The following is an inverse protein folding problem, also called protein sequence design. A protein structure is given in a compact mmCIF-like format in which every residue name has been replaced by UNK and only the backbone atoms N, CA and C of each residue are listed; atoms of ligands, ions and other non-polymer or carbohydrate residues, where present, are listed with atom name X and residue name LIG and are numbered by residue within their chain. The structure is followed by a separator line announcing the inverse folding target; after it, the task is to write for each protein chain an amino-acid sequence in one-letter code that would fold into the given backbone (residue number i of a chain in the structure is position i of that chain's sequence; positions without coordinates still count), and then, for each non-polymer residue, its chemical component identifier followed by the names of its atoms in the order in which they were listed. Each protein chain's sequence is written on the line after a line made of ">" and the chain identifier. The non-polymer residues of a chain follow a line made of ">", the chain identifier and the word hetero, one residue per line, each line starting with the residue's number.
data_IF_194630582747
#
_entry.id   IF_194630582747
#
_cell.length_a   1.000
_cell.length_b   1.000
_cell.length_c   1.000
_cell.angle_alpha   90.00
_cell.angle_beta   90.00
_cell.angle_gamma   90.00
#
_symmetry.space_group_name_H-M   'P 1'
#
loop_
_entity.id
_entity.type
_entity.pdbx_description
1 polymer ?
#
# COMPACT_ATOMS: atom_id res chain seq x y z
N UNK A 1 16.43 2.44 -11.58
CA UNK A 1 15.54 1.99 -10.12
C UNK A 1 14.24 1.08 -10.40
N UNK A 2 14.40 -0.22 -9.73
CA UNK A 2 13.12 -1.07 -9.98
C UNK A 2 11.78 -0.34 -9.57
N UNK A 3 10.88 0.22 -10.11
CA UNK A 3 9.67 0.87 -9.78
C UNK A 3 8.81 0.16 -8.79
N UNK A 4 8.35 1.76 -7.92
CA UNK A 4 7.39 0.78 -6.80
C UNK A 4 5.77 0.62 -6.88
N UNK A 5 5.45 -0.35 -6.87
CA UNK A 5 4.24 -0.47 -6.99
C UNK A 5 3.42 -0.65 -5.43
N UNK A 6 1.96 0.05 -5.14
CA UNK A 6 1.34 0.34 -4.63
C UNK A 6 0.21 -0.75 -5.14
N UNK A 7 -0.78 -1.44 -4.36
CA UNK A 7 -1.41 -2.01 -4.37
C UNK A 7 -2.66 -2.19 -3.27
N UNK A 8 -3.78 -1.63 -3.26
CA UNK A 8 -4.49 -1.85 -2.27
C UNK A 8 -4.86 -3.44 -1.76
N UNK A 9 -5.12 -2.87 -0.29
CA UNK A 9 -5.88 -4.44 -0.14
C UNK A 9 -7.17 -4.23 -0.03
N UNK A 10 -7.40 -5.25 -0.97
CA UNK A 10 -8.83 -5.14 -1.86
C UNK A 10 -9.07 -6.82 -2.18
N UNK A 11 -9.98 -7.25 -1.73
CA UNK A 11 -10.54 -8.80 -2.22
C UNK A 11 -9.58 -9.75 -1.90
N UNK A 12 -9.57 -10.53 -3.19
CA UNK A 12 -8.14 -11.66 -3.48
C UNK A 12 -6.82 -11.11 -3.59
N UNK A 13 -5.85 -11.69 -3.78
CA UNK A 13 -4.50 -11.68 -4.17
C UNK A 13 -4.44 -10.52 -6.14
N UNK A 14 -5.51 -11.91 -6.74
CA UNK A 14 -5.79 -11.13 -8.27
C UNK A 14 -6.40 -10.16 -7.94
N UNK A 15 -7.47 -9.26 -7.17
CA UNK A 15 -8.35 -8.28 -7.06
C UNK A 15 -7.39 -7.40 -6.79
N UNK A 16 -6.58 -7.22 -6.05
CA UNK A 16 -5.55 -6.46 -5.48
C UNK A 16 -4.37 -6.25 -6.63
N UNK A 17 -4.34 -7.10 -7.20
CA UNK A 17 -3.19 -7.31 -8.60
C UNK A 17 -3.48 -6.06 -9.40
N UNK A 18 -5.33 -5.82 -9.75
CA UNK A 18 -5.71 -4.71 -10.54
C UNK A 18 -5.87 -3.79 -10.16
N UNK A 19 -5.29 -3.19 -9.24
CA UNK A 19 -5.36 -2.18 -8.43
C UNK A 19 -3.58 -1.25 -8.48
N UNK A 20 -2.42 -1.98 -9.32
CA UNK A 20 -1.31 -1.59 -8.66
C UNK A 20 -1.39 0.26 -9.74
N UNK A 21 -0.60 1.15 -9.04
CA UNK A 21 -0.62 2.20 -8.90
C UNK A 21 1.10 2.57 -8.81
N UNK A 22 2.31 3.02 -9.68
CA UNK A 22 3.45 3.58 -9.31
C UNK A 22 3.40 4.80 -8.37
N UNK A 23 4.29 3.94 -7.51
CA UNK A 23 4.47 5.20 -6.31
C UNK A 23 6.47 5.67 -6.18
N UNK A 24 6.30 6.56 -5.47
CA UNK A 24 7.84 7.26 -5.30
C UNK A 24 8.18 7.01 -3.82
N UNK A 25 7.17 8.06 -3.01
CA UNK A 25 7.28 7.71 -1.66
C UNK A 25 5.62 7.39 -0.59
N UNK A 26 5.21 7.54 0.67
CA UNK A 26 4.10 7.17 1.39
C UNK A 26 3.50 8.26 0.91
N UNK A 27 3.76 9.70 0.36
CA UNK A 27 2.93 10.71 0.77
C UNK A 27 2.40 10.49 -0.83
N UNK A 28 2.85 10.01 -2.00
CA UNK A 28 1.75 9.47 -3.08
C UNK A 28 0.63 8.39 -2.62
N UNK A 29 0.90 7.56 -1.98
CA UNK A 29 -0.20 7.08 -1.75
C UNK A 29 -1.32 7.50 -0.45
N UNK A 30 -0.97 8.70 0.32
CA UNK A 30 -1.77 9.38 1.37
C UNK A 30 -2.70 10.03 0.29
N UNK A 31 -2.20 10.62 -0.72
CA UNK A 31 -3.09 11.52 -2.14
C UNK A 31 -3.75 10.42 -2.80
N UNK A 32 -3.78 9.26 -2.96
CA UNK A 32 -4.82 8.11 -3.49
C UNK A 32 -6.29 8.61 -2.92
N UNK A 33 -7.39 8.45 -4.21
CA UNK A 33 -8.42 8.68 -3.69
C UNK A 33 -9.51 8.11 -2.22
N UNK A 34 -8.80 6.88 -2.38
CA UNK A 34 -9.53 5.96 -1.34
C UNK A 34 -8.86 6.27 0.41
N UNK A 35 -7.70 6.85 -0.06
CA UNK A 35 -7.15 7.53 1.28
C UNK A 35 -7.55 8.79 1.60
N UNK A 36 -7.66 9.68 0.70
CA UNK A 36 -8.19 10.69 1.28
C UNK A 36 -9.96 10.51 1.86
N UNK A 37 -10.53 9.31 1.05
CA UNK A 37 -11.79 9.37 2.02
C UNK A 37 -11.80 8.48 2.88
N UNK A 38 -10.97 7.85 3.60
CA UNK A 38 -10.44 7.75 4.86
C UNK A 38 -10.09 8.99 5.89
N UNK A 39 -9.27 9.40 5.64
CA UNK A 39 -9.55 11.06 6.00
C UNK A 39 -10.93 12.18 5.85
N UNK A 40 -11.36 12.13 5.28
CA UNK A 40 -12.77 12.47 4.48
C UNK A 40 -14.00 12.12 5.93
N UNK A 41 -13.49 10.74 6.35
CA UNK A 41 -13.92 10.18 7.66
C UNK A 41 -13.47 10.20 8.91
N UNK A 42 -13.10 11.42 9.15
CA UNK A 42 -12.06 11.77 10.33
C UNK A 42 -11.10 10.98 10.83
N UNK A 43 -10.91 9.77 10.16
CA UNK A 43 -9.75 9.16 11.05
C UNK A 43 -8.26 9.56 10.29
N UNK A 44 -7.92 10.07 10.70
CA UNK A 44 -6.47 10.42 10.70
C UNK A 44 -5.43 9.73 9.69
N UNK A 45 -5.15 9.64 8.96
CA UNK A 45 -3.62 8.42 7.77
C UNK A 45 -2.46 9.07 8.22
N UNK A 46 -1.85 8.15 9.16
CA UNK A 46 -0.20 8.03 9.29
C UNK A 46 0.07 6.94 8.66
N UNK A 47 0.66 6.53 7.36
CA UNK A 47 1.42 5.64 6.46
C UNK A 47 2.90 5.10 7.11
N UNK A 48 3.01 3.95 7.26
CA UNK A 48 3.61 3.04 7.63
C UNK A 48 4.15 2.25 6.37
N UNK A 49 5.36 1.76 6.06
CA UNK A 49 5.85 0.73 4.99
C UNK A 49 6.66 0.24 6.06
N UNK A 50 6.17 -1.26 6.61
CA UNK A 50 7.42 -2.35 7.00
C UNK A 50 7.38 -4.15 6.25
N UNK A 51 8.61 -4.16 6.28
CA UNK A 51 9.26 -5.92 5.61
C UNK A 51 8.22 -6.61 5.94
N UNK A 52 7.08 -7.27 5.38
CA UNK A 52 6.40 -8.76 5.73
C UNK A 52 6.71 -9.73 5.24
N UNK A 53 6.79 -10.17 3.95
CA UNK A 53 7.53 -11.52 3.77
C UNK A 53 7.46 -11.45 2.36
N UNK A 54 8.66 -12.55 1.99
CA UNK A 54 8.89 -12.72 0.72
C UNK A 54 7.80 -13.36 0.06
N UNK A 55 6.77 -13.07 -0.64
CA UNK A 55 5.59 -14.08 -0.99
C UNK A 55 5.98 -14.71 -2.81
N UNK A 56 5.96 -15.94 -2.09
CA UNK A 56 6.57 -16.72 -3.42
C UNK A 56 5.40 -17.27 -4.92
N UNK A 57 4.23 -15.95 -4.79
CA UNK A 57 2.69 -16.60 -5.54
C UNK A 57 3.27 -15.22 -6.17
N UNK A 58 3.81 -14.55 -6.21
CA UNK A 58 4.97 -13.11 -7.02
C UNK A 58 5.79 -12.66 -6.98
N UNK A 59 6.62 -13.70 -5.98
CA UNK A 59 8.41 -13.46 -6.76
C UNK A 59 8.65 -12.28 -6.09
N UNK A 60 8.22 -11.87 -5.22
CA UNK A 60 8.96 -10.49 -4.76
C UNK A 60 9.08 -10.14 -3.01
N UNK A 61 9.47 -9.35 -2.59
CA UNK A 61 9.29 -9.32 -1.27
C UNK A 61 8.20 -8.07 -1.23
N UNK A 62 7.54 -8.86 -0.12
CA UNK A 62 6.33 -7.57 0.21
C UNK A 62 6.11 -7.08 1.25
N UNK A 63 5.83 -5.92 0.88
CA UNK A 63 6.00 -4.64 1.97
C UNK A 63 4.82 -4.29 2.47
N UNK A 64 4.03 -4.27 3.75
CA UNK A 64 3.24 -3.90 3.96
C UNK A 64 2.85 -2.41 4.47
N UNK A 65 1.99 -2.00 4.04
CA UNK A 65 1.21 -0.50 4.33
C UNK A 65 0.25 -0.57 4.98
N UNK A 66 0.40 0.32 6.41
CA UNK A 66 -0.36 0.45 7.46
C UNK A 66 -0.73 1.74 7.82
N UNK A 67 -2.17 1.79 8.08
CA UNK A 67 -2.28 3.22 8.81
C UNK A 67 -2.69 2.85 10.39
N UNK A 68 -2.22 3.69 11.54
CA UNK A 68 -2.08 3.12 12.51
C UNK A 68 -3.85 2.97 13.32
N UNK A 69 -4.56 3.98 12.66
CA UNK A 69 -6.01 3.75 12.85
C UNK A 69 -6.83 3.07 12.03
N UNK A 70 -6.57 2.68 11.13
CA UNK A 70 -7.66 2.19 10.15
C UNK A 70 -6.98 0.67 9.50
N UNK A 71 -5.68 0.52 10.04
CA UNK A 71 -5.14 -1.28 10.07
C UNK A 71 -3.99 -1.00 7.85
N UNK A 72 -4.48 -2.23 7.55
CA UNK A 72 -3.78 -2.44 6.68
C UNK A 72 -4.65 -1.94 5.27
N UNK A 73 -3.41 -0.89 4.32
CA UNK A 73 -4.55 -0.09 3.80
C UNK A 73 -4.04 -0.81 1.96
N UNK A 74 -3.09 -1.49 1.97
CA UNK A 74 -2.05 -1.94 0.78
C UNK A 74 -0.93 -2.62 1.26
N UNK A 75 0.12 -3.11 0.46
CA UNK A 75 1.23 -3.62 -0.04
C UNK A 75 2.10 -3.16 -1.19
N UNK A 76 3.76 -3.12 -1.27
CA UNK A 76 4.27 -2.61 -2.20
C UNK A 76 5.35 -3.70 -2.53
N UNK A 77 5.68 -4.00 -3.70
CA UNK A 77 7.24 -4.35 -3.95
C UNK A 77 8.15 -4.24 -3.53
N UNK A 78 8.58 -3.12 -2.98
CA UNK A 78 9.55 -2.25 -2.25
C UNK A 78 9.67 -1.72 -1.42
N UNK A 79 9.94 -1.06 -0.62
CA UNK A 79 10.07 -0.28 0.73
C UNK A 79 10.14 0.91 0.56
N UNK A 80 9.08 1.55 1.52
CA UNK A 80 9.50 3.05 0.82
C UNK A 80 9.36 4.10 2.09
N UNK A 81 10.29 5.10 2.10
CA UNK A 81 10.32 6.05 2.64
C UNK A 81 9.23 7.24 3.24
#
# INVERSE_FOLDING_TARGET
>A
MKKILFRQHKGSLEDAMKTAVEVECLEDIMNLPFIKAIEEFGIPVNLKSEFYAYDSRIDWNTYIITSEKYGVVGFTNGELN
#
